data_IF_142033379273
#
_entry.id   IF_142033379273
#
_cell.length_a   1.000
_cell.length_b   1.000
_cell.length_c   1.000
_cell.angle_alpha   90.00
_cell.angle_beta   90.00
_cell.angle_gamma   90.00
#
_symmetry.space_group_name_H-M   'P 1'
#
loop_
_entity.id
_entity.type
_entity.pdbx_description
1 polymer ?
#
# COMPACT_ATOMS: atom_id res chain seq x y z
N UNK A 1 23.64 -15.94 12.86
CA UNK A 1 23.52 -15.25 11.36
C UNK A 1 23.40 -16.77 10.26
N UNK A 2 22.59 -16.28 9.48
CA UNK A 2 22.36 -17.76 8.62
C UNK A 2 22.75 -17.12 7.66
N UNK A 3 23.38 -17.94 6.81
CA UNK A 3 24.34 -17.90 5.58
C UNK A 3 23.16 -17.06 4.46
N UNK A 4 24.25 -16.45 3.46
CA UNK A 4 23.50 -15.85 2.17
C UNK A 4 23.29 -17.01 1.44
N UNK A 5 21.84 -16.60 1.13
CA UNK A 5 20.94 -17.80 0.26
C UNK A 5 21.71 -18.09 -1.02
N UNK A 6 21.85 -18.93 -1.53
CA UNK A 6 22.27 -19.17 -2.95
C UNK A 6 21.28 -19.27 -3.92
N UNK A 7 21.86 -18.92 -5.00
CA UNK A 7 20.71 -18.35 -6.33
C UNK A 7 19.42 -19.01 -6.38
N UNK A 8 19.82 -20.62 -6.43
CA UNK A 8 18.85 -21.57 -6.53
C UNK A 8 17.94 -21.43 -5.17
N UNK A 9 18.50 -21.22 -3.79
CA UNK A 9 17.76 -21.06 -2.84
C UNK A 9 16.85 -19.90 -2.82
N UNK A 10 17.27 -18.94 -2.96
CA UNK A 10 16.78 -17.30 -3.41
C UNK A 10 15.43 -17.63 -4.49
N UNK A 11 15.62 -18.21 -5.73
CA UNK A 11 14.56 -18.10 -6.28
C UNK A 11 13.46 -19.41 -5.68
N UNK A 12 14.04 -20.30 -5.01
CA UNK A 12 13.08 -21.17 -4.22
C UNK A 12 11.71 -20.28 -3.64
N UNK A 13 12.76 -19.54 -2.37
CA UNK A 13 11.76 -18.91 -1.64
C UNK A 13 11.31 -17.75 -2.07
N UNK A 14 11.76 -17.09 -2.75
CA UNK A 14 10.62 -16.25 -3.94
C UNK A 14 9.72 -17.06 -4.36
N UNK A 15 9.64 -18.08 -5.27
CA UNK A 15 8.73 -18.53 -5.73
C UNK A 15 7.35 -19.46 -4.69
N UNK A 16 8.19 -19.56 -3.29
CA UNK A 16 6.91 -19.97 -2.39
C UNK A 16 6.40 -18.62 -1.95
N UNK A 17 7.37 -17.65 -1.42
CA UNK A 17 6.93 -16.86 -0.97
C UNK A 17 5.57 -16.25 -2.09
N UNK A 18 5.73 -16.02 -3.57
CA UNK A 18 4.56 -15.73 -4.37
C UNK A 18 3.54 -16.56 -4.33
N UNK A 19 3.67 -17.53 -4.24
CA UNK A 19 2.80 -19.14 -4.29
C UNK A 19 2.31 -19.21 -3.00
N UNK A 20 2.40 -18.59 -1.76
CA UNK A 20 1.32 -18.08 -0.73
C UNK A 20 0.88 -16.86 -0.69
N UNK A 21 0.92 -16.11 -1.45
CA UNK A 21 0.06 -14.63 -1.74
C UNK A 21 -0.61 -14.58 -2.51
N UNK A 22 -0.53 -15.83 -3.87
CA UNK A 22 -1.14 -16.37 -4.96
C UNK A 22 -2.33 -17.28 -4.30
N UNK A 23 -2.02 -17.96 -3.29
CA UNK A 23 -2.90 -18.41 -2.99
C UNK A 23 -3.92 -18.12 -1.81
N UNK A 24 -3.55 -16.61 -1.33
CA UNK A 24 -4.11 -15.74 -0.41
C UNK A 24 -5.25 -14.73 -1.32
N UNK A 25 -4.86 -14.48 -2.51
CA UNK A 25 -5.79 -13.64 -3.60
C UNK A 25 -6.39 -14.31 -3.71
N UNK A 26 -6.10 -15.69 -4.25
CA UNK A 26 -6.87 -16.05 -4.51
C UNK A 26 -8.17 -17.08 -3.44
N UNK A 27 -7.89 -17.01 -2.69
CA UNK A 27 -8.69 -17.08 -1.68
C UNK A 27 -9.97 -16.05 -1.22
N UNK A 28 -9.48 -14.87 -1.65
CA UNK A 28 -10.19 -13.53 -0.77
C UNK A 28 -11.01 -13.60 -2.00
N UNK A 29 -10.72 -13.55 -3.70
CA UNK A 29 -11.35 -13.76 -4.71
C UNK A 29 -12.70 -14.67 -4.54
N UNK A 30 -12.16 -16.11 -3.73
CA UNK A 30 -13.52 -17.23 -3.82
C UNK A 30 -14.42 -16.37 -2.63
N UNK A 31 -13.91 -15.58 -1.43
CA UNK A 31 -15.20 -15.05 -1.15
C UNK A 31 -15.74 -14.06 -1.31
N UNK A 32 -15.38 -13.37 -2.48
CA UNK A 32 -16.02 -12.31 -3.20
C UNK A 32 -14.97 -10.88 -3.13
N UNK A 33 -13.97 -11.14 -2.78
CA UNK A 33 -13.19 -9.71 -3.15
C UNK A 33 -13.30 -9.47 -4.42
N UNK A 34 -13.36 -7.85 -4.48
CA UNK A 34 -13.19 -7.34 -6.20
C UNK A 34 -12.02 -6.23 -6.64
N UNK A 35 -11.88 -5.96 -5.12
CA UNK A 35 -10.57 -4.57 -5.36
C UNK A 35 -9.74 -5.39 -4.46
N UNK A 36 -8.41 -5.23 -4.62
CA UNK A 36 -7.42 -5.54 -3.93
C UNK A 36 -6.02 -4.59 -4.21
N UNK A 37 -5.63 -3.76 -2.90
CA UNK A 37 -4.15 -3.34 -2.57
C UNK A 37 -3.04 -4.15 -2.79
N UNK A 38 -2.30 -4.38 -3.74
CA UNK A 38 -1.24 -5.16 -3.53
C UNK A 38 0.48 -4.25 -3.06
N UNK A 39 1.15 -4.12 -2.13
CA UNK A 39 2.37 -3.35 -2.11
C UNK A 39 3.44 -4.40 -2.44
N UNK A 40 4.41 -3.89 -2.92
CA UNK A 40 5.75 -4.28 -3.44
C UNK A 40 6.36 -4.41 -2.08
N UNK A 41 7.43 -5.29 -2.01
CA UNK A 41 8.57 -5.06 -1.28
C UNK A 41 9.44 -3.96 -1.44
N UNK A 42 9.58 -3.27 -0.40
CA UNK A 42 10.65 -1.93 -0.31
C UNK A 42 12.21 -2.36 -0.59
N UNK A 43 12.67 -1.10 -1.24
CA UNK A 43 14.31 -1.67 -1.54
C UNK A 43 15.11 -1.82 -0.13
N UNK A 44 14.88 -3.14 0.36
CA UNK A 44 15.14 -3.36 1.71
C UNK A 44 17.07 -3.13 1.80
N UNK A 45 17.63 -3.36 0.69
CA UNK A 45 19.02 -2.66 0.80
C UNK A 45 19.09 -1.27 1.36
N UNK A 46 18.14 -0.24 1.27
CA UNK A 46 18.10 0.82 2.40
C UNK A 46 17.99 0.48 3.65
N UNK A 47 17.45 -0.37 4.27
CA UNK A 47 16.49 -0.57 5.30
C UNK A 47 18.22 -0.43 6.21
N UNK A 48 18.58 0.11 8.00
CA UNK A 48 19.32 0.46 8.75
C UNK A 48 20.45 -1.02 8.69
N UNK A 49 19.53 -1.86 8.98
CA UNK A 49 19.94 -3.25 9.43
C UNK A 49 20.61 -3.81 8.11
N UNK A 50 20.09 -3.61 6.95
CA UNK A 50 20.70 -4.07 5.44
C UNK A 50 22.36 -3.32 5.28
N UNK A 51 22.14 -2.07 5.51
CA UNK A 51 23.28 -0.61 5.43
C UNK A 51 24.53 -1.08 6.19
N UNK A 52 24.42 -1.88 7.33
CA UNK A 52 25.37 -1.85 8.63
C UNK A 52 26.19 -3.29 8.24
N UNK A 53 25.57 -4.09 7.20
CA UNK A 53 26.04 -5.01 6.92
C UNK A 53 27.03 -5.30 5.59
N UNK A 54 26.61 -3.65 5.28
CA UNK A 54 27.59 -3.53 3.91
C UNK A 54 27.60 -3.96 2.41
N UNK A 55 28.44 -3.00 1.37
CA UNK A 55 27.54 -3.05 0.34
C UNK A 55 27.21 -4.12 -0.72
N UNK A 56 27.57 -5.86 -0.45
CA UNK A 56 27.51 -6.53 -1.01
C UNK A 56 26.10 -7.00 -0.04
N UNK A 57 25.73 -6.85 0.63
CA UNK A 57 24.56 -7.31 1.57
C UNK A 57 23.27 -6.13 0.78
N UNK A 58 23.68 -5.05 0.68
CA UNK A 58 23.23 -4.15 -0.08
C UNK A 58 22.72 -4.45 -0.98
N UNK A 59 23.36 -4.90 -1.88
CA UNK A 59 23.05 -4.67 -3.50
C UNK A 59 22.62 -6.50 -3.50
N UNK A 60 22.41 -7.79 -3.01
CA UNK A 60 21.86 -8.61 -2.73
C UNK A 60 20.37 -8.66 -2.12
N UNK A 61 20.40 -7.47 -1.12
CA UNK A 61 18.65 -7.36 -0.98
C UNK A 61 18.00 -6.59 -1.32
N UNK A 62 18.51 -5.41 -2.13
CA UNK A 62 17.78 -4.39 -3.11
C UNK A 62 16.94 -5.58 -4.54
N UNK A 63 18.04 -6.73 -4.94
CA UNK A 63 17.93 -7.60 -6.22
C UNK A 63 17.05 -8.32 -5.63
N UNK A 64 16.95 -9.04 -4.72
CA UNK A 64 16.40 -9.59 -4.18
C UNK A 64 14.75 -9.17 -4.06
N UNK A 65 14.62 -8.18 -3.74
CA UNK A 65 13.37 -7.46 -3.50
C UNK A 65 12.98 -7.32 -4.98
N UNK A 66 13.25 -6.77 -5.55
CA UNK A 66 13.30 -6.72 -7.26
C UNK A 66 12.80 -7.40 -8.22
N UNK A 67 13.79 -9.02 -7.69
CA UNK A 67 13.10 -10.34 -8.43
C UNK A 67 11.72 -10.61 -7.19
N UNK A 68 11.52 -10.42 -5.77
CA UNK A 68 10.49 -11.29 -5.44
C UNK A 68 9.02 -10.07 -6.20
N UNK A 69 9.64 -8.67 -6.56
CA UNK A 69 8.25 -7.57 -6.86
C UNK A 69 8.12 -8.06 -8.52
N UNK A 70 8.84 -8.37 -9.26
CA UNK A 70 8.61 -8.99 -10.55
C UNK A 70 7.71 -10.12 -10.73
N UNK A 71 8.03 -11.09 -10.14
CA UNK A 71 7.53 -12.42 -9.79
C UNK A 71 5.95 -12.37 -9.37
N UNK A 72 6.08 -11.61 -8.35
CA UNK A 72 4.56 -11.13 -7.62
C UNK A 72 3.54 -10.55 -8.47
N UNK A 73 3.97 -9.49 -8.82
CA UNK A 73 3.51 -8.97 -10.50
C UNK A 73 2.76 -9.91 -11.77
N UNK A 74 4.12 -10.43 -11.63
CA UNK A 74 3.80 -11.82 -13.00
C UNK A 74 2.78 -12.86 -12.40
N UNK A 75 2.97 -13.02 -11.31
CA UNK A 75 1.95 -14.21 -10.75
C UNK A 75 0.41 -13.79 -10.59
N UNK A 76 0.24 -12.62 -10.09
CA UNK A 76 -0.76 -11.77 -9.97
C UNK A 76 -1.70 -11.41 -11.25
N UNK A 77 -0.76 -11.38 -12.04
CA UNK A 77 -1.64 -10.74 -13.32
C UNK A 77 -2.46 -11.83 -14.42
N UNK A 78 -1.89 -12.52 -14.43
CA UNK A 78 -3.34 -13.83 -15.07
C UNK A 78 -4.44 -14.11 -13.92
N UNK A 79 -4.08 -14.06 -12.60
CA UNK A 79 -4.70 -14.82 -11.37
C UNK A 79 -5.91 -13.06 -11.64
N UNK A 80 -5.78 -12.02 -11.57
CA UNK A 80 -6.89 -10.74 -11.12
C UNK A 80 -7.60 -10.84 -13.05
N UNK A 81 -6.82 -11.20 -14.06
CA UNK A 81 -8.23 -11.46 -15.45
C UNK A 81 -8.82 -12.90 -14.83
N UNK A 82 -8.74 -14.21 -14.50
CA UNK A 82 -9.20 -14.96 -14.23
C UNK A 82 -10.40 -14.89 -13.03
N UNK A 83 -10.49 -14.09 -12.39
CA UNK A 83 -11.02 -14.01 -11.16
C UNK A 83 -11.58 -12.83 -11.44
N UNK A 84 -11.69 -11.86 -11.96
CA UNK A 84 -12.05 -10.17 -12.25
C UNK A 84 -11.83 -9.44 -11.47
N UNK A 85 -10.38 -9.49 -10.34
CA UNK A 85 -10.16 -8.63 -9.54
C UNK A 85 -10.12 -7.28 -10.21
N UNK A 86 -9.52 -6.36 -9.26
CA UNK A 86 -8.78 -4.79 -9.28
C UNK A 86 -8.28 -4.90 -9.03
N UNK A 87 -6.88 -4.84 -9.48
CA UNK A 87 -5.55 -4.93 -8.43
C UNK A 87 -5.07 -3.56 -8.77
N UNK A 88 -4.78 -2.95 -7.54
CA UNK A 88 -3.77 -1.41 -7.47
C UNK A 88 -2.46 -2.33 -7.10
N UNK A 89 -1.60 -1.43 -7.41
CA UNK A 89 -0.33 -1.75 -6.91
C UNK A 89 0.57 -0.20 -6.61
N UNK A 90 0.78 -0.58 -4.96
CA UNK A 90 1.57 0.46 -4.59
C UNK A 90 3.09 0.31 -4.58
N UNK A 91 3.85 0.54 -5.65
CA UNK A 91 5.26 0.77 -5.42
C UNK A 91 6.48 0.88 -4.12
N UNK A 92 6.24 0.76 -3.38
CA UNK A 92 7.11 0.89 -2.18
C UNK A 92 8.92 0.93 -2.36
N UNK A 93 9.26 -0.04 -3.46
CA UNK A 93 10.23 0.16 -3.81
C UNK A 93 11.05 0.99 -4.18
N UNK A 94 10.11 2.06 -4.74
CA UNK A 94 10.93 3.04 -5.97
C UNK A 94 9.91 4.39 -5.27
N UNK A 95 8.81 3.88 -4.06
CA UNK A 95 8.60 5.21 -2.80
C UNK A 95 10.04 5.65 -1.75
N UNK A 96 10.27 4.38 -1.18
CA UNK A 96 11.50 4.09 -0.54
C UNK A 96 12.92 4.49 -1.24
N UNK A 97 12.97 4.41 -2.70
CA UNK A 97 14.39 5.00 -2.98
C UNK A 97 14.14 6.77 -3.67
N UNK A 98 13.03 7.05 -3.11
CA UNK A 98 12.48 8.50 -3.98
C UNK A 98 13.11 9.15 -2.35
N UNK A 99 12.50 8.50 -1.39
CA UNK A 99 12.21 9.00 0.14
C UNK A 99 13.82 9.10 0.35
N UNK A 100 14.61 8.07 0.48
CA UNK A 100 16.15 8.24 0.60
C UNK A 100 16.80 9.14 -0.29
N UNK A 101 16.22 9.71 -1.93
CA UNK A 101 16.92 10.23 -2.69
C UNK A 101 16.93 11.52 -2.63
N UNK A 102 15.55 11.98 -1.79
CA UNK A 102 15.39 13.82 -1.72
C UNK A 102 14.46 13.35 -0.69
N UNK A 103 15.50 13.59 0.69
CA UNK A 103 14.73 13.28 2.47
C UNK A 103 13.61 14.82 2.65
N UNK A 104 14.52 15.84 1.93
CA UNK A 104 14.06 16.80 2.43
C UNK A 104 12.34 16.96 1.61
N UNK A 105 12.14 16.79 0.71
CA UNK A 105 10.89 16.67 -0.49
C UNK A 105 10.19 15.75 0.57
N UNK A 106 9.81 15.04 1.25
CA UNK A 106 9.48 14.10 2.16
C UNK A 106 9.43 14.27 3.81
N UNK A 107 9.88 15.67 3.70
CA UNK A 107 9.89 16.01 5.51
C UNK A 107 11.15 14.64 6.51
N UNK A 108 12.28 14.61 6.07
CA UNK A 108 12.79 13.80 6.86
C UNK A 108 14.22 14.42 6.75
N UNK A 109 15.11 14.64 7.90
CA UNK A 109 16.51 15.06 7.45
C UNK A 109 17.14 14.06 8.44
N UNK A 110 16.95 12.50 8.63
CA UNK A 110 17.25 11.58 8.43
C UNK A 110 16.90 10.23 8.11
N UNK A 111 17.32 9.49 6.66
CA UNK A 111 16.91 8.58 6.42
C UNK A 111 17.68 7.21 6.23
N UNK A 112 18.65 7.15 7.71
CA UNK A 112 20.21 6.20 7.29
C UNK A 112 19.95 5.60 8.52
N UNK A 113 19.75 5.94 9.89
CA UNK A 113 19.72 5.80 11.54
C UNK A 113 18.50 5.35 11.75
N UNK A 114 18.39 4.51 12.75
CA UNK A 114 17.28 4.16 13.37
C UNK A 114 16.61 5.61 14.35
N UNK A 115 15.30 5.73 14.45
CA UNK A 115 15.38 6.53 15.58
C UNK A 115 15.13 5.89 17.38
N UNK A 116 14.90 4.55 17.13
CA UNK A 116 14.96 3.86 18.41
C UNK A 116 16.22 2.99 18.09
N UNK A 117 16.78 3.48 19.38
CA UNK A 117 18.18 3.00 20.03
C UNK A 117 17.86 1.98 20.93
N UNK A 118 17.19 0.66 21.19
CA UNK A 118 17.17 -0.30 22.21
C UNK A 118 15.93 0.46 22.58
N UNK A 119 15.60 1.07 23.46
CA UNK A 119 14.74 1.34 24.26
C UNK A 119 14.31 2.86 23.98
N UNK A 120 15.47 3.45 23.62
CA UNK A 120 15.49 5.64 23.79
C UNK A 120 15.07 5.83 21.93
N UNK A 121 14.03 6.24 22.02
CA UNK A 121 14.11 7.28 20.87
C UNK A 121 15.00 8.55 20.66
N UNK A 122 15.09 8.58 19.73
CA UNK A 122 15.68 9.59 18.78
C UNK A 122 15.59 10.91 19.36
N UNK A 123 14.23 11.64 19.59
CA UNK A 123 13.75 12.61 19.98
C UNK A 123 12.54 11.93 21.46
N UNK A 124 12.63 13.18 22.28
CA UNK A 124 11.17 12.80 23.44
C UNK A 124 10.31 13.46 22.88
N UNK A 125 10.35 13.91 21.50
CA UNK A 125 8.66 14.94 21.04
C UNK A 125 8.60 13.70 19.67
N UNK A 126 7.41 13.59 19.79
CA UNK A 126 6.67 13.05 18.21
C UNK A 126 7.14 13.85 17.30
N UNK A 127 6.83 14.80 16.69
CA UNK A 127 7.78 15.91 15.78
C UNK A 127 9.37 15.76 15.95
N UNK A 128 10.35 15.40 16.88
CA UNK A 128 11.44 15.08 16.61
C UNK A 128 11.39 13.41 15.54
N UNK A 129 10.98 12.81 16.63
CA UNK A 129 11.28 11.50 15.96
C UNK A 129 10.69 11.12 14.85
N UNK A 130 9.11 12.22 14.24
CA UNK A 130 8.92 12.36 13.05
C UNK A 130 9.81 12.75 11.69
N UNK A 131 10.93 13.63 12.26
CA UNK A 131 12.35 13.86 11.00
C UNK A 131 13.27 12.45 11.00
N UNK A 132 12.93 11.41 11.38
CA UNK A 132 13.79 10.50 10.77
C UNK A 132 12.42 9.42 9.90
N UNK A 133 13.21 8.60 8.50
CA UNK A 133 12.24 8.01 8.01
C UNK A 133 12.39 6.70 8.93
N UNK A 134 13.12 6.43 9.47
CA UNK A 134 13.26 4.68 10.11
C UNK A 134 13.09 4.80 11.70
N UNK A 135 11.84 3.99 12.17
CA UNK A 135 11.65 3.84 13.48
C UNK A 135 13.14 3.03 14.41
N UNK A 136 13.08 1.71 13.35
CA UNK A 136 13.74 0.75 14.19
C UNK A 136 14.94 0.51 12.95
N UNK A 137 15.67 -0.92 13.15
CA UNK A 137 16.99 -1.01 11.82
C UNK A 137 15.92 -1.80 10.76
N UNK A 138 14.49 -1.49 10.61
CA UNK A 138 14.12 -2.12 9.54
C UNK A 138 12.60 -1.09 9.29
N UNK A 139 11.74 -0.82 10.15
CA UNK A 139 10.40 0.05 9.79
C UNK A 139 10.30 1.18 10.03
N UNK A 140 9.46 2.02 9.40
CA UNK A 140 9.38 3.18 9.06
C UNK A 140 8.61 3.75 10.28
N UNK A 141 9.08 4.91 11.23
CA UNK A 141 8.54 6.06 11.85
C UNK A 141 6.75 6.38 11.32
N UNK A 142 6.19 7.09 12.36
CA UNK A 142 4.92 7.28 12.20
C UNK A 142 4.45 8.07 10.71
N UNK A 143 5.98 9.16 10.26
CA UNK A 143 6.30 10.04 9.57
C UNK A 143 6.05 9.13 8.03
N UNK A 144 7.15 7.98 8.47
CA UNK A 144 7.06 7.06 6.97
C UNK A 144 5.53 6.16 6.28
N UNK A 145 5.39 5.98 7.87
CA UNK A 145 3.89 5.64 7.72
C UNK A 145 3.33 6.67 7.10
N UNK A 146 2.99 7.10 7.26
CA UNK A 146 1.79 8.62 6.84
C UNK A 146 2.22 8.43 5.29
N UNK A 147 3.38 8.35 4.64
CA UNK A 147 3.53 8.80 3.36
C UNK A 147 2.80 7.66 2.51
N UNK A 148 3.60 6.57 3.32
CA UNK A 148 2.79 4.83 2.85
C UNK A 148 1.27 5.06 2.36
N UNK A 149 0.39 5.46 3.56
CA UNK A 149 -0.65 5.53 3.60
C UNK A 149 -1.43 6.40 2.95
N UNK A 150 -0.45 7.52 2.14
CA UNK A 150 -1.16 9.04 1.66
C UNK A 150 -1.24 7.76 0.02
N UNK A 151 0.26 7.81 -0.48
CA UNK A 151 0.01 7.07 -1.92
C UNK A 151 -0.83 5.82 -1.72
N UNK A 152 -0.99 5.15 -0.88
CA UNK A 152 -2.18 3.84 -0.78
C UNK A 152 -3.63 4.82 -1.26
N UNK A 153 -3.52 5.70 -0.64
CA UNK A 153 -4.68 6.38 -1.15
C UNK A 153 -5.43 6.87 -1.88
N UNK A 154 -4.27 7.31 -2.45
CA UNK A 154 -4.44 7.92 -3.86
C UNK A 154 -4.78 6.62 -5.37
N UNK A 155 -4.18 5.64 -4.67
CA UNK A 155 -4.82 4.27 -5.70
C UNK A 155 -6.15 3.65 -5.62
N UNK A 156 -6.75 4.19 -4.71
CA UNK A 156 -7.81 3.68 -4.46
C UNK A 156 -9.57 4.51 -4.83
N UNK A 157 -9.84 4.47 -5.79
CA UNK A 157 -10.88 4.75 -6.44
C UNK A 157 -12.52 5.12 -5.18
N UNK A 158 -12.33 6.46 -4.96
CA UNK A 158 -12.92 7.25 -4.52
C UNK A 158 -14.03 7.89 -5.28
N UNK A 159 -15.37 7.80 -5.23
CA UNK A 159 -16.33 8.42 -5.48
C UNK A 159 -16.31 10.10 -5.05
N UNK A 160 -16.08 10.72 -6.55
CA UNK A 160 -16.14 12.46 -6.08
C UNK A 160 -17.38 12.55 -5.06
N UNK A 161 -17.12 13.38 -3.79
CA UNK A 161 -17.86 13.96 -3.14
C UNK A 161 -18.86 14.66 -3.79
N UNK A 162 -19.06 14.81 -5.18
CA UNK A 162 -19.61 15.80 -6.08
C UNK A 162 -20.45 14.57 -6.35
N UNK A 163 -20.01 13.79 -7.03
CA UNK A 163 -20.88 12.69 -7.05
C UNK A 163 -21.79 11.46 -6.37
N UNK A 164 -21.35 11.59 -5.01
CA UNK A 164 -22.01 11.38 -3.92
C UNK A 164 -23.47 12.13 -3.83
N UNK A 165 -22.61 13.69 -3.32
CA UNK A 165 -24.05 14.67 -3.57
C UNK A 165 -25.17 14.58 -4.15
N UNK A 166 -24.58 14.41 -5.78
CA UNK A 166 -25.91 14.53 -6.63
C UNK A 166 -26.27 13.20 -6.77
N UNK A 167 -26.11 12.15 -6.29
CA UNK A 167 -26.64 10.88 -6.33
C UNK A 167 -27.86 11.35 -5.38
N UNK A 168 -26.84 11.93 -3.66
CA UNK A 168 -27.95 11.82 -3.14
C UNK A 168 -29.14 13.06 -3.31
N UNK A 169 -28.94 14.12 -4.00
CA UNK A 169 -29.67 15.10 -3.97
C UNK A 169 -30.79 14.52 -5.74
N UNK A 170 -30.35 13.91 -6.55
CA UNK A 170 -31.28 13.30 -7.24
C UNK A 170 -32.01 12.12 -6.83
N UNK A 171 -32.09 11.27 -5.69
CA UNK A 171 -33.10 10.39 -4.93
C UNK A 171 -33.49 11.35 -4.12
N UNK A 172 -33.27 12.45 -3.70
CA UNK A 172 -34.52 13.56 -3.06
C UNK A 172 -35.49 13.98 -3.71
N UNK A 173 -35.05 14.43 -4.90
CA UNK A 173 -35.69 14.89 -5.87
C UNK A 173 -36.70 13.68 -6.73
N UNK A 174 -36.55 12.81 -6.52
CA UNK A 174 -37.13 10.69 -7.12
C UNK A 174 -38.26 10.77 -6.02
N UNK A 175 -37.88 10.88 -4.36
CA UNK A 175 -38.92 10.63 -3.43
C UNK A 175 -39.85 12.04 -3.19
N UNK A 176 -39.68 13.08 -3.12
CA UNK A 176 -40.12 14.32 -3.22
C UNK A 176 -41.14 14.58 -4.53
N UNK A 177 -40.93 13.65 -5.67
CA UNK A 177 -41.39 13.44 -7.13
C UNK A 177 -42.83 12.93 -7.23
N UNK A 178 -42.32 11.43 -6.39
CA UNK A 178 -42.89 10.59 -6.52
C UNK A 178 -44.67 10.78 -5.42
N UNK A 179 -43.82 11.72 -4.68
CA UNK A 179 -44.82 12.14 -3.12
C UNK A 179 -46.26 13.33 -3.77
N UNK A 180 -45.23 13.91 -4.73
CA UNK A 180 -46.34 15.34 -5.64
C UNK A 180 -47.02 14.47 -6.34
N UNK A 181 -46.50 13.74 -7.14
CA UNK A 181 -47.45 12.82 -8.13
C UNK A 181 -48.59 11.93 -7.85
N UNK A 182 -48.44 10.97 -6.58
CA UNK A 182 -49.28 10.65 -5.79
C UNK A 182 -50.57 11.43 -4.97
N UNK A 183 -50.18 12.43 -4.41
CA UNK A 183 -51.41 13.58 -4.11
C UNK A 183 -52.06 14.05 -5.00
N UNK A 184 -51.12 14.64 -6.33
CA UNK A 184 -52.26 15.32 -7.42
C UNK A 184 -53.30 13.91 -7.88
N UNK A 185 -52.47 12.56 -7.75
CA UNK A 185 -53.56 11.55 -8.36
C UNK A 185 -54.81 10.88 -7.70
N UNK A 186 -54.40 11.58 -5.90
CA UNK A 186 -55.50 11.07 -4.96
C UNK A 186 -56.40 12.40 -5.21
N UNK A 187 -56.34 13.37 -5.68
CA UNK A 187 -56.96 14.77 -5.53
C UNK A 187 -58.16 14.57 -7.03
N UNK A 188 -57.85 13.95 -8.06
CA UNK A 188 -58.56 13.48 -9.34
C UNK A 188 -59.36 12.69 -9.32
N UNK A 189 -59.31 11.52 -7.96
CA UNK A 189 -60.20 10.80 -8.01
C UNK A 189 -61.24 10.98 -7.11
N UNK A 190 -61.52 11.72 -5.91
CA UNK A 190 -62.34 12.67 -5.46
C UNK A 190 -62.82 13.72 -5.59
N UNK A 191 -62.67 14.04 -7.19
CA UNK A 191 -63.87 14.70 -7.75
C UNK A 191 -64.37 14.16 -8.67
#
# INVERSE_FOLDING_TARGET
>A
MEANPTPTQARTDIAAAVGNIVTFVNGLAADGAKNLLVLSVPNLGLTPLVRALGPTAIAGASGLAQAFNGALISALTPLSAAEGLNLSYLNTYSLLDAAVADPAAFGFTNVTDPCLSGTTPCASTEAGQNQYLFWDDQHPTAAGQAIIAADALALVPEPDSFSLFAAMLGGLALVLGARFMRMRYAHKICA
#
